data_IF_728119811241
#
_entry.id   IF_728119811241
#
_cell.length_a   1.000
_cell.length_b   1.000
_cell.length_c   1.000
_cell.angle_alpha   90.00
_cell.angle_beta   90.00
_cell.angle_gamma   90.00
#
_symmetry.space_group_name_H-M   'P 1'
#
loop_
_entity.id
_entity.type
_entity.pdbx_description
1 polymer ?
#
# COMPACT_ATOMS: atom_id res chain seq x y z
N UNK A 1 16.17 4.38 9.78
CA UNK A 1 15.20 6.03 9.76
C UNK A 1 13.56 5.26 9.87
N UNK A 2 12.57 5.57 10.74
CA UNK A 2 11.40 4.84 10.09
C UNK A 2 10.89 6.08 9.18
N UNK A 3 10.75 5.56 8.30
CA UNK A 3 10.28 5.73 6.61
C UNK A 3 8.76 5.80 6.48
N UNK A 4 8.08 6.29 6.42
CA UNK A 4 6.79 6.34 6.23
C UNK A 4 6.32 5.63 5.27
N UNK A 5 4.86 5.24 4.93
CA UNK A 5 4.66 4.49 3.72
C UNK A 5 4.62 5.49 2.63
N UNK A 6 4.39 6.49 2.37
CA UNK A 6 4.20 7.88 1.65
C UNK A 6 5.93 8.58 1.20
N UNK A 7 6.74 8.16 2.61
CA UNK A 7 7.54 8.29 1.86
C UNK A 7 8.51 7.58 1.11
N UNK A 8 8.36 6.36 1.62
CA UNK A 8 8.75 5.39 0.39
C UNK A 8 8.48 5.33 -0.45
N UNK A 9 6.54 5.44 -1.00
CA UNK A 9 6.72 5.39 -2.46
C UNK A 9 6.79 6.96 -3.15
N UNK A 10 7.33 7.53 -2.27
CA UNK A 10 7.72 9.04 -3.17
C UNK A 10 8.96 8.31 -3.56
N UNK A 11 9.73 8.13 -2.37
CA UNK A 11 11.57 7.51 -3.26
C UNK A 11 11.40 6.22 -4.24
N UNK A 12 10.32 5.65 -4.31
CA UNK A 12 10.05 4.67 -5.58
C UNK A 12 10.22 5.02 -6.96
N UNK A 13 9.46 6.71 -6.83
CA UNK A 13 8.96 6.98 -7.99
C UNK A 13 7.57 6.68 -9.15
N UNK A 14 7.60 6.80 -10.14
CA UNK A 14 6.09 6.59 -11.04
C UNK A 14 5.72 4.92 -10.47
N UNK A 15 4.55 4.73 -10.53
CA UNK A 15 4.34 3.15 -10.71
C UNK A 15 4.12 2.46 -11.74
N UNK A 16 4.16 1.21 -11.55
CA UNK A 16 4.67 0.45 -13.13
C UNK A 16 3.57 -0.54 -13.37
N UNK A 17 2.97 -0.88 -14.81
CA UNK A 17 2.13 -1.56 -14.75
C UNK A 17 2.43 -2.85 -15.14
N UNK A 18 2.51 -4.07 -14.71
CA UNK A 18 2.29 -5.16 -15.23
C UNK A 18 1.62 -5.82 -16.18
N UNK A 19 2.05 -6.98 -17.14
CA UNK A 19 1.36 -7.41 -18.27
C UNK A 19 -0.06 -8.03 -18.08
N UNK A 20 -0.55 -8.12 -16.83
CA UNK A 20 -1.90 -8.03 -16.44
C UNK A 20 -2.73 -6.80 -16.37
N UNK A 21 -2.07 -5.85 -16.47
CA UNK A 21 -2.89 -4.42 -15.90
C UNK A 21 -3.16 -3.93 -14.76
N UNK A 22 -2.45 -4.53 -13.65
CA UNK A 22 -2.45 -4.69 -12.71
C UNK A 22 -0.99 -3.70 -12.44
N UNK A 23 -0.69 -2.61 -11.25
CA UNK A 23 0.03 -1.90 -10.63
C UNK A 23 1.30 -3.10 -9.68
N UNK A 24 2.29 -2.86 -10.09
CA UNK A 24 3.75 -3.82 -9.35
C UNK A 24 4.61 -3.29 -8.89
N UNK A 25 5.10 -3.70 -8.00
CA UNK A 25 6.78 -2.89 -7.35
C UNK A 25 6.01 -2.25 -6.13
N UNK A 26 6.61 -1.06 -5.57
CA UNK A 26 6.25 -0.32 -4.05
C UNK A 26 4.60 0.00 -4.15
N UNK A 27 4.18 0.68 -5.55
CA UNK A 27 2.95 0.87 -5.49
C UNK A 27 2.00 0.03 -5.10
N UNK A 28 2.42 -1.56 -6.14
CA UNK A 28 1.15 -2.52 -5.84
C UNK A 28 1.11 -3.29 -4.81
N UNK A 29 2.96 -3.61 -4.05
CA UNK A 29 2.52 -3.94 -2.45
C UNK A 29 2.08 -2.65 -1.58
N UNK A 30 2.15 -1.72 -1.61
CA UNK A 30 1.17 -0.70 -0.84
C UNK A 30 -0.27 -0.99 -0.46
N UNK A 31 -0.57 -0.81 -1.97
CA UNK A 31 -2.08 -0.80 -2.27
C UNK A 31 -3.03 -2.48 -1.83
N UNK A 32 -2.12 -3.36 -2.26
CA UNK A 32 -2.43 -4.27 -1.42
C UNK A 32 -2.17 -4.74 -0.27
N UNK A 33 -1.49 -4.14 0.61
CA UNK A 33 -1.32 -4.10 1.99
C UNK A 33 -2.28 -2.98 3.04
N UNK A 34 -2.66 -2.50 2.19
CA UNK A 34 -3.94 -1.12 2.52
C UNK A 34 -4.89 -2.05 2.54
N UNK A 35 -5.30 -2.89 1.63
CA UNK A 35 -6.84 -3.75 1.38
C UNK A 35 -6.55 -5.05 2.04
N UNK A 36 -5.42 -5.17 2.74
CA UNK A 36 -5.45 -6.38 3.42
C UNK A 36 -5.41 -5.89 4.98
N UNK A 37 -4.97 -4.57 5.59
CA UNK A 37 -5.23 -4.18 6.51
C UNK A 37 -6.75 -3.81 6.54
N UNK A 38 -7.49 -2.99 5.55
CA UNK A 38 -8.80 -3.32 5.98
C UNK A 38 -9.99 -4.27 6.10
N UNK A 39 -9.24 -5.47 5.45
CA UNK A 39 -9.82 -6.84 5.59
C UNK A 39 -9.69 -7.13 7.33
N UNK A 40 -8.69 -7.10 7.55
CA UNK A 40 -7.93 -7.65 8.72
C UNK A 40 -8.19 -6.87 10.35
N UNK A 41 -8.70 -5.52 9.74
CA UNK A 41 -8.48 -4.62 11.27
C UNK A 41 -9.85 -4.31 11.15
N UNK A 42 -10.78 -5.23 12.52
CA UNK A 42 -12.27 -4.80 12.25
C UNK A 42 -12.60 -3.30 13.10
N UNK A 43 -13.22 -2.47 12.22
CA UNK A 43 -13.55 -1.19 12.79
C UNK A 43 -12.69 0.29 12.48
N UNK A 44 -11.35 -0.52 11.75
CA UNK A 44 -10.88 0.73 10.87
C UNK A 44 -11.11 2.46 10.58
N UNK A 45 -12.57 1.92 9.70
CA UNK A 45 -13.40 3.50 9.28
C UNK A 45 -13.85 4.22 10.78
N UNK A 46 -13.86 3.79 12.25
CA UNK A 46 -13.91 4.06 13.70
C UNK A 46 -12.94 5.34 13.61
N UNK A 47 -11.79 4.98 13.32
CA UNK A 47 -10.33 5.65 13.59
C UNK A 47 -10.64 6.72 12.22
N UNK A 48 -10.55 7.94 12.88
CA UNK A 48 -10.18 9.48 12.07
C UNK A 48 -8.81 9.33 11.25
N UNK A 49 -8.11 8.92 11.23
CA UNK A 49 -6.91 8.92 10.51
C UNK A 49 -7.30 7.39 8.99
N UNK A 50 -8.19 7.05 8.93
CA UNK A 50 -8.79 6.31 8.23
C UNK A 50 -9.97 6.40 7.66
N UNK A 51 -10.30 7.83 7.37
CA UNK A 51 -11.79 7.97 7.18
C UNK A 51 -12.13 7.73 5.43
N UNK A 52 -10.90 8.14 4.60
CA UNK A 52 -11.21 7.29 3.36
C UNK A 52 -10.47 6.43 2.96
N UNK A 53 -10.54 5.56 4.02
CA UNK A 53 -9.89 3.88 4.05
C UNK A 53 -8.36 3.97 3.86
N UNK A 54 -7.59 3.32 4.21
CA UNK A 54 -6.13 2.97 4.05
C UNK A 54 -5.87 2.92 2.50
N UNK A 55 -6.89 2.11 1.68
CA UNK A 55 -6.70 2.04 0.24
C UNK A 55 -7.32 3.00 -0.77
N UNK A 56 -7.66 4.60 -0.34
CA UNK A 56 -8.20 5.68 -1.02
C UNK A 56 -7.18 6.42 0.09
N UNK A 57 -6.40 6.66 0.45
CA UNK A 57 -5.12 7.31 0.89
C UNK A 57 -3.91 6.48 -0.16
N UNK A 58 -3.61 5.79 -0.32
CA UNK A 58 -2.79 5.37 -1.60
C UNK A 58 -3.00 5.91 -2.87
N UNK A 59 -4.07 5.84 -3.15
CA UNK A 59 -4.86 6.36 -4.54
C UNK A 59 -4.99 8.19 -4.44
N UNK A 60 -4.95 8.31 -3.35
CA UNK A 60 -5.22 10.12 -2.98
C UNK A 60 -3.54 10.92 -3.01
N UNK A 61 -3.08 9.85 -2.72
CA UNK A 61 -0.97 9.98 -2.30
C UNK A 61 -0.63 10.21 -3.77
N UNK A 62 -1.25 8.70 -4.71
CA UNK A 62 -1.05 8.73 -6.46
C UNK A 62 -1.05 10.24 -6.93
N UNK A 63 -2.39 10.66 -6.76
CA UNK A 63 -2.63 11.79 -7.53
C UNK A 63 -1.68 13.43 -7.09
N UNK A 64 -1.33 12.75 -5.62
CA UNK A 64 -0.72 14.39 -4.60
C UNK A 64 0.58 14.19 -5.24
N UNK A 65 1.06 12.80 -6.14
CA UNK A 65 2.42 12.64 -6.80
C UNK A 65 2.63 13.34 -8.51
N UNK A 66 1.58 13.49 -8.68
CA UNK A 66 1.42 14.21 -10.24
C UNK A 66 1.33 12.38 -10.95
N UNK A 67 0.73 10.95 -10.14
CA UNK A 67 0.59 9.90 -11.13
C UNK A 67 -0.79 9.87 -11.58
N UNK A 68 -1.31 10.68 -11.44
CA UNK A 68 -3.21 10.43 -12.11
C UNK A 68 -2.84 9.35 -13.48
N UNK A 69 -2.29 9.90 -14.18
CA UNK A 69 -2.57 8.65 -15.95
C UNK A 69 -2.41 6.55 -15.08
N UNK A 70 -1.69 7.09 -13.63
CA UNK A 70 -1.80 5.35 -13.13
C UNK A 70 -3.12 5.43 -12.27
N UNK A 71 -4.02 6.42 -11.87
CA UNK A 71 -4.78 6.42 -11.35
C UNK A 71 -5.84 4.64 -11.71
N UNK A 72 -6.38 4.56 -13.01
CA UNK A 72 -7.63 3.84 -13.04
C UNK A 72 -6.50 2.37 -13.27
N UNK A 73 -5.14 2.32 -12.99
CA UNK A 73 -4.33 0.57 -12.90
C UNK A 73 -4.28 0.08 -11.59
N UNK A 74 -4.21 1.80 -10.25
CA UNK A 74 -3.83 1.51 -9.41
C UNK A 74 -5.54 0.69 -8.68
N UNK A 75 -6.60 1.40 -9.00
CA UNK A 75 -8.09 1.49 -8.53
C UNK A 75 -8.32 -0.08 -9.10
N UNK A 76 -7.77 -1.05 -10.17
CA UNK A 76 -8.18 -1.93 -10.68
C UNK A 76 -7.41 -2.85 -9.76
N UNK A 77 -5.80 -2.53 -9.33
CA UNK A 77 -5.55 -3.21 -7.88
C UNK A 77 -6.35 -3.85 -7.09
N UNK A 78 -6.71 -2.73 -6.52
CA UNK A 78 -7.27 -2.27 -5.10
C UNK A 78 -8.66 -3.47 -5.40
N UNK A 79 -9.72 -3.39 -6.54
CA UNK A 79 -10.68 -3.93 -6.45
C UNK A 79 -10.28 -5.22 -6.88
N UNK A 80 -9.16 -5.73 -7.88
CA UNK A 80 -8.50 -7.00 -8.09
C UNK A 80 -8.53 -7.82 -6.45
N UNK A 81 -7.05 -7.39 -5.71
CA UNK A 81 -7.38 -7.42 -4.34
C UNK A 81 -8.00 -7.63 -3.48
N UNK A 82 -9.11 -6.76 -3.40
CA UNK A 82 -10.44 -6.76 -2.21
C UNK A 82 -11.19 -7.90 -2.89
N UNK A 83 -11.49 -8.73 -4.16
CA UNK A 83 -12.26 -9.47 -4.74
C UNK A 83 -11.66 -11.01 -4.39
N UNK A 84 -9.91 -10.91 -4.18
CA UNK A 84 -9.29 -11.95 -4.14
C UNK A 84 -9.43 -12.49 -2.52
N UNK A 85 -9.44 -11.52 -1.48
CA UNK A 85 -9.59 -11.57 0.09
C UNK A 85 -11.02 -12.19 -0.03
N UNK A 86 -11.90 -11.34 -0.34
CA UNK A 86 -13.57 -12.28 -0.43
C UNK A 86 -13.51 -13.61 -0.45
N UNK A 87 -12.49 -13.88 -1.55
CA UNK A 87 -12.88 -15.39 -2.26
C UNK A 87 -11.50 -16.42 -1.67
N UNK A 88 -10.44 -15.79 -0.85
CA UNK A 88 -9.33 -16.66 -0.54
C UNK A 88 -8.81 -17.15 -1.61
N UNK A 89 -8.09 -16.19 -2.70
CA UNK A 89 -7.75 -16.59 -3.82
C UNK A 89 -6.39 -15.61 -3.73
N UNK A 90 -5.66 -16.58 -4.58
CA UNK A 90 -4.17 -15.33 -4.58
C UNK A 90 -3.96 -13.94 -4.83
N UNK A 91 -3.45 -13.19 -4.06
CA UNK A 91 -3.10 -12.09 -4.49
C UNK A 91 -2.66 -11.37 -5.67
N UNK A 92 -3.42 -10.37 -6.73
CA UNK A 92 -2.88 -10.54 -7.85
C UNK A 92 -1.51 -9.13 -8.05
N UNK A 93 -0.84 -8.99 -7.11
CA UNK A 93 0.69 -8.26 -6.94
C UNK A 93 1.48 -8.21 -5.91
N UNK A 94 0.64 -9.27 -4.95
CA UNK A 94 1.42 -9.28 -3.34
C UNK A 94 2.71 -10.26 -3.92
N UNK A 95 3.56 -10.32 -4.28
CA UNK A 95 4.76 -11.40 -4.44
C UNK A 95 4.94 -11.26 -2.66
N UNK A 96 4.64 -12.33 -2.21
CA UNK A 96 5.97 -12.79 -0.92
C UNK A 96 7.10 -12.51 -1.42
N UNK A 97 7.61 -11.63 -0.70
CA UNK A 97 9.02 -11.23 -0.50
C UNK A 97 9.76 -12.94 -0.58
N UNK A 98 10.95 -13.46 -1.05
CA UNK A 98 11.15 -14.58 -1.48
C UNK A 98 11.66 -15.07 0.06
N UNK A 99 11.97 -15.87 1.14
CA UNK A 99 12.36 -15.75 1.94
C UNK A 99 13.46 -15.41 2.14
N UNK A 100 13.89 -15.04 2.86
CA UNK A 100 15.13 -14.54 3.01
C UNK A 100 16.18 -15.76 2.93
N UNK A 101 17.10 -15.76 2.23
CA UNK A 101 18.11 -16.45 1.94
C UNK A 101 19.10 -16.72 3.16
N UNK A 102 18.70 -18.00 3.27
CA UNK A 102 19.76 -18.50 4.63
C UNK A 102 21.28 -17.92 4.56
N UNK A 103 21.75 -16.67 5.59
CA UNK A 103 22.86 -16.21 5.66
C UNK A 103 22.79 -14.38 5.03
N UNK A 104 21.33 -14.18 4.49
CA UNK A 104 20.79 -12.46 4.50
C UNK A 104 21.37 -12.33 6.14
N UNK A 105 21.98 -11.39 6.44
CA UNK A 105 21.40 -10.62 7.83
C UNK A 105 19.85 -10.31 8.17
N UNK A 106 19.18 -11.16 9.26
CA UNK A 106 17.71 -10.97 8.98
C UNK A 106 17.88 -10.09 9.96
N UNK A 107 17.36 -8.44 9.53
CA UNK A 107 17.62 -7.61 9.83
C UNK A 107 15.98 -7.96 11.37
N UNK A 108 16.51 -7.23 12.78
CA UNK A 108 15.99 -8.42 13.59
C UNK A 108 13.94 -7.36 13.29
N UNK A 109 12.95 -8.31 12.99
CA UNK A 109 11.88 -8.17 13.01
C UNK A 109 11.80 -7.12 14.45
N UNK A 110 11.63 -5.55 13.72
CA UNK A 110 10.97 -4.43 14.81
C UNK A 110 9.79 -5.20 14.21
N UNK A 111 9.24 -5.33 15.20
CA UNK A 111 7.69 -4.99 15.40
C UNK A 111 7.42 -3.33 15.14
N UNK A 112 7.30 -3.18 14.09
CA UNK A 112 7.52 -1.43 13.83
C UNK A 112 5.71 -1.53 14.54
N UNK A 113 5.16 -0.86 15.23
CA UNK A 113 4.20 -0.65 15.66
C UNK A 113 3.87 0.31 14.59
N UNK A 114 2.55 -0.02 13.63
CA UNK A 114 1.86 0.83 13.08
C UNK A 114 1.22 1.89 13.38
N UNK A 115 1.93 3.00 13.84
CA UNK A 115 1.40 4.39 14.61
C UNK A 115 1.20 4.69 13.48
N UNK A 116 0.19 4.52 13.25
CA UNK A 116 -1.26 5.83 11.68
C UNK A 116 -0.02 7.00 12.98
N UNK A 117 0.82 7.81 12.20
CA UNK A 117 0.75 8.78 12.45
C UNK A 117 0.08 10.41 11.64
N UNK A 118 -1.07 11.28 11.77
CA UNK A 118 -1.35 12.19 11.20
C UNK A 118 -1.00 12.25 10.51
N UNK A 119 -1.07 13.45 8.92
CA UNK A 119 -0.39 13.87 7.92
C UNK A 119 -0.66 15.67 8.66
N UNK A 120 1.04 15.68 8.56
CA UNK A 120 1.62 16.85 8.97
C UNK A 120 0.73 18.03 7.68
N UNK A 121 -0.19 18.74 8.60
CA UNK A 121 -1.18 19.46 8.35
C UNK A 121 -0.29 20.96 7.75
N UNK A 122 0.95 21.07 7.71
CA UNK A 122 1.88 22.28 7.08
C UNK A 122 2.31 21.91 5.48
N UNK A 123 1.95 20.69 5.13
CA UNK A 123 2.69 21.00 3.39
C UNK A 123 1.13 21.04 2.69
N UNK A 124 -0.20 22.26 3.25
CA UNK A 124 -0.70 22.68 2.42
C UNK A 124 -1.26 24.18 2.70
N UNK A 125 0.44 24.61 2.72
CA UNK A 125 0.37 26.38 2.40
C UNK A 125 1.34 26.73 1.62
#
# INVERSE_FOLDING_TARGET
TNATWAAFLRSAGPPVTGAQGFVEGPWGDCITAACLFEANMPNWESLPEYRDGPAGQVLEFLCACGYDEFHEALERTEEATHRAIERGDPLPVFRHAPPARDGDPVAPAETVPVQANPIDERLIQ
#
